data_IF_415783356897
#
_entry.id   IF_415783356897
#
_cell.length_a   1.000
_cell.length_b   1.000
_cell.length_c   1.000
_cell.angle_alpha   90.00
_cell.angle_beta   90.00
_cell.angle_gamma   90.00
#
_symmetry.space_group_name_H-M   'P 1'
#
loop_
_entity.id
_entity.type
_entity.pdbx_description
1 polymer ?
#
# COMPACT_ATOMS: atom_id res chain seq x y z
N UNK A 1 13.41 13.97 -4.67
CA UNK A 1 12.59 14.33 -4.73
C UNK A 1 11.50 13.79 -3.00
N UNK A 2 11.03 14.88 -2.77
CA UNK A 2 9.71 14.89 -1.64
C UNK A 2 9.22 13.22 -1.18
N UNK A 3 8.34 13.02 -0.15
CA UNK A 3 7.86 12.09 -0.55
C UNK A 3 6.66 12.02 -1.19
N UNK A 4 5.27 12.96 -1.19
CA UNK A 4 4.01 12.98 -1.70
C UNK A 4 4.47 13.51 -3.33
N UNK A 5 5.91 14.48 -3.59
CA UNK A 5 5.96 14.76 -5.00
C UNK A 5 6.15 13.38 -5.66
N UNK A 6 7.10 12.67 -5.53
CA UNK A 6 7.70 11.17 -5.93
C UNK A 6 6.58 10.41 -6.06
N UNK A 7 5.35 10.31 -4.89
CA UNK A 7 3.94 9.63 -5.26
C UNK A 7 3.52 10.29 -6.42
N UNK A 8 3.23 11.35 -6.46
CA UNK A 8 2.50 12.18 -7.39
C UNK A 8 3.12 12.18 -8.99
N UNK A 9 4.34 11.98 -9.00
CA UNK A 9 4.71 12.06 -10.29
C UNK A 9 4.73 10.80 -10.67
N UNK A 10 4.94 9.84 -9.82
CA UNK A 10 4.26 8.50 -10.48
C UNK A 10 2.95 8.27 -10.95
N UNK A 11 2.09 8.48 -10.48
CA UNK A 11 1.09 8.38 -10.42
C UNK A 11 0.27 9.69 -11.89
N UNK A 12 1.13 10.69 -11.76
CA UNK A 12 1.00 11.24 -13.19
C UNK A 12 1.48 9.97 -14.49
N UNK A 13 2.58 9.69 -14.37
CA UNK A 13 3.35 9.26 -15.27
C UNK A 13 2.86 8.10 -15.94
N UNK A 14 2.17 6.88 -14.97
CA UNK A 14 1.39 6.07 -15.25
C UNK A 14 0.28 6.19 -15.78
N UNK A 15 -0.98 7.04 -15.57
CA UNK A 15 -1.69 7.81 -16.09
C UNK A 15 -1.72 8.57 -17.66
N UNK A 16 -0.40 9.04 -17.83
CA UNK A 16 0.37 9.56 -18.78
C UNK A 16 0.13 8.43 -20.08
N UNK A 17 1.06 7.24 -19.63
CA UNK A 17 1.03 6.09 -20.01
C UNK A 17 0.08 5.28 -20.32
N UNK A 18 -1.12 5.53 -19.64
CA UNK A 18 -2.08 4.87 -20.08
C UNK A 18 -2.84 5.18 -21.52
N UNK A 19 -2.70 6.35 -21.24
CA UNK A 19 -3.56 7.79 -22.19
C UNK A 19 -3.16 7.91 -23.60
N UNK A 20 -1.36 7.84 -23.19
CA UNK A 20 -0.68 8.08 -24.80
C UNK A 20 -0.11 6.80 -25.49
N UNK A 21 0.40 5.86 -24.63
CA UNK A 21 0.94 4.67 -24.53
C UNK A 21 1.81 4.28 -25.93
N UNK A 22 2.84 5.35 -25.94
CA UNK A 22 3.32 5.32 -26.73
C UNK A 22 5.19 4.58 -26.00
N UNK A 23 5.40 4.55 -25.07
CA UNK A 23 6.17 3.73 -23.95
C UNK A 23 7.18 4.68 -23.53
N UNK A 24 7.27 6.17 -23.59
CA UNK A 24 7.87 7.14 -23.47
C UNK A 24 8.34 7.22 -22.09
N UNK A 25 7.06 7.36 -21.19
CA UNK A 25 7.30 7.38 -19.46
C UNK A 25 7.76 5.92 -18.94
N UNK A 26 7.85 4.72 -19.57
CA UNK A 26 8.27 3.92 -19.23
C UNK A 26 9.59 3.47 -18.49
N UNK A 27 10.65 4.07 -18.63
CA UNK A 27 11.57 4.14 -17.99
C UNK A 27 11.43 5.42 -16.63
N UNK A 28 10.87 6.16 -16.75
CA UNK A 28 10.74 6.78 -15.84
C UNK A 28 10.12 6.43 -14.53
N UNK A 29 8.84 6.12 -14.48
CA UNK A 29 7.67 4.62 -14.32
C UNK A 29 8.97 3.70 -13.63
N UNK A 30 9.57 3.42 -14.15
CA UNK A 30 10.76 2.10 -13.66
C UNK A 30 10.84 2.80 -12.62
N UNK A 31 11.99 3.53 -12.85
CA UNK A 31 12.57 4.34 -12.16
C UNK A 31 12.11 4.51 -10.09
N UNK A 32 10.64 5.15 -10.65
CA UNK A 32 9.88 5.88 -9.89
C UNK A 32 9.40 4.65 -8.66
N UNK A 33 8.80 3.41 -9.39
CA UNK A 33 8.42 2.14 -8.49
C UNK A 33 9.67 1.69 -7.41
N UNK A 34 10.80 1.67 -9.05
CA UNK A 34 12.24 1.11 -7.70
C UNK A 34 12.50 1.67 -6.56
N UNK A 35 12.44 3.46 -6.48
CA UNK A 35 13.39 4.01 -5.63
C UNK A 35 12.22 4.30 -4.72
N UNK A 36 10.96 3.93 -4.77
CA UNK A 36 9.43 3.56 -3.79
C UNK A 36 9.93 1.89 -3.24
N UNK A 37 10.35 1.45 -3.83
CA UNK A 37 10.65 0.56 -3.09
C UNK A 37 11.40 0.22 -2.22
N UNK A 38 12.78 0.69 -2.36
CA UNK A 38 14.07 1.11 -1.75
C UNK A 38 13.67 1.77 -0.36
N UNK A 39 12.49 2.30 -0.29
CA UNK A 39 12.33 3.23 1.05
C UNK A 39 12.02 1.76 1.76
N UNK A 40 12.97 2.38 3.21
CA UNK A 40 12.55 2.08 4.60
C UNK A 40 11.14 1.84 5.02
N UNK A 41 10.28 3.50 4.67
CA UNK A 41 9.06 3.29 5.13
C UNK A 41 7.98 4.38 4.46
N UNK A 42 7.19 3.20 4.16
CA UNK A 42 6.16 4.30 3.13
C UNK A 42 5.36 5.40 3.55
N UNK A 43 5.04 4.92 5.32
CA UNK A 43 4.31 5.88 5.73
C UNK A 43 5.06 7.74 5.99
N UNK A 44 4.33 8.22 6.65
CA UNK A 44 4.90 9.67 7.15
C UNK A 44 5.60 9.66 8.60
N UNK A 45 6.71 10.70 8.90
CA UNK A 45 7.34 10.56 9.41
C UNK A 45 6.46 10.86 10.88
N UNK A 46 5.53 11.74 10.76
CA UNK A 46 4.79 11.96 11.94
C UNK A 46 3.87 10.56 12.61
N UNK A 47 4.50 9.61 11.93
CA UNK A 47 3.12 8.51 12.22
C UNK A 47 3.90 7.28 12.91
N UNK A 48 5.70 7.52 12.65
CA UNK A 48 6.93 6.82 13.07
C UNK A 48 6.74 6.32 14.09
N UNK A 49 5.87 6.71 15.48
CA UNK A 49 5.78 6.65 16.87
C UNK A 49 5.04 5.45 17.00
N UNK A 50 4.14 4.93 16.21
CA UNK A 50 3.45 3.67 16.54
C UNK A 50 3.80 2.52 16.66
N UNK A 51 5.53 2.51 15.94
CA UNK A 51 5.99 1.08 16.26
C UNK A 51 6.60 1.15 17.54
N UNK A 52 6.94 0.29 18.54
CA UNK A 52 7.35 -0.18 19.48
C UNK A 52 8.62 0.39 19.82
N UNK A 53 9.88 0.49 18.73
CA UNK A 53 10.72 1.62 19.21
C UNK A 53 10.55 2.81 19.57
N UNK A 54 8.75 3.50 19.74
CA UNK A 54 8.80 4.59 19.57
C UNK A 54 9.48 5.77 18.32
N UNK A 55 9.53 7.08 18.67
CA UNK A 55 9.73 7.64 17.63
C UNK A 55 11.12 7.57 17.13
N UNK A 56 11.51 7.87 15.84
CA UNK A 56 13.02 7.95 15.62
C UNK A 56 12.69 7.56 14.08
N UNK A 57 14.38 6.53 13.78
CA UNK A 57 13.97 5.86 12.72
C UNK A 57 13.35 4.63 12.66
N UNK A 58 12.54 4.31 11.06
CA UNK A 58 11.92 3.28 10.95
C UNK A 58 12.33 2.13 11.11
N UNK A 59 11.97 1.11 12.35
CA UNK A 59 12.46 -0.28 12.50
C UNK A 59 11.92 -1.37 11.12
N UNK A 60 12.24 -1.66 10.23
CA UNK A 60 11.95 -2.57 9.31
C UNK A 60 11.43 -3.81 9.33
N UNK A 61 11.61 -3.82 10.72
CA UNK A 61 11.40 -5.03 11.45
C UNK A 61 9.97 -5.66 11.59
N UNK A 62 9.66 -4.56 12.21
CA UNK A 62 7.59 -3.94 12.52
C UNK A 62 7.35 -2.97 11.65
N UNK A 63 6.10 -3.81 11.01
CA UNK A 63 5.42 -2.73 9.76
C UNK A 63 4.24 -2.27 10.63
N UNK A 64 4.50 -0.91 10.11
CA UNK A 64 3.05 -0.02 10.53
C UNK A 64 2.41 0.64 9.31
N UNK A 65 1.13 0.08 9.29
CA UNK A 65 0.51 0.43 8.10
C UNK A 65 -0.48 1.78 8.66
N UNK A 66 0.07 2.44 8.10
CA UNK A 66 -0.72 3.94 8.25
C UNK A 66 -1.32 4.35 6.63
N UNK A 67 -1.59 5.44 6.81
CA UNK A 67 -2.75 6.07 5.58
C UNK A 67 -1.82 6.22 4.51
N UNK A 68 -1.04 6.56 4.82
CA UNK A 68 0.06 6.81 3.03
C UNK A 68 0.71 5.61 3.09
N UNK A 69 1.08 4.55 3.69
CA UNK A 69 1.55 3.38 3.24
C UNK A 69 0.62 2.59 2.77
N UNK A 70 -0.46 2.64 3.22
CA UNK A 70 -1.55 1.79 2.18
C UNK A 70 -1.60 2.78 0.91
N UNK A 71 -1.65 3.30 0.99
CA UNK A 71 -1.65 4.38 -0.23
C UNK A 71 -0.54 4.73 -1.21
N UNK A 72 0.20 4.06 -0.71
CA UNK A 72 1.83 3.62 -1.77
C UNK A 72 1.43 2.29 -2.27
N UNK A 73 0.60 1.39 -1.46
CA UNK A 73 0.66 -0.31 -1.58
C UNK A 73 -0.32 0.10 -2.65
N UNK A 74 -1.14 0.57 -2.68
CA UNK A 74 -2.19 0.66 -3.73
C UNK A 74 -1.87 1.50 -5.17
N UNK A 75 -0.75 2.76 -5.37
CA UNK A 75 -0.24 3.29 -6.01
C UNK A 75 0.36 2.25 -6.82
N UNK A 76 1.13 1.10 -6.37
CA UNK A 76 1.90 0.29 -6.62
C UNK A 76 1.08 -1.00 -7.10
N UNK A 77 0.30 -1.21 -6.86
CA UNK A 77 -1.12 -2.42 -7.25
C UNK A 77 -1.45 -1.79 -8.32
N UNK A 78 -1.92 -0.36 -8.49
CA UNK A 78 -2.78 0.18 -9.56
C UNK A 78 -1.50 0.13 -10.67
N UNK A 79 -0.53 0.28 -10.65
CA UNK A 79 0.65 0.90 -11.57
C UNK A 79 0.53 -0.80 -12.50
N UNK A 80 0.85 -1.95 -11.54
CA UNK A 80 1.46 -2.91 -12.01
C UNK A 80 0.17 -3.87 -12.72
N UNK A 81 -1.13 -3.09 -12.15
CA UNK A 81 -2.09 -3.58 -12.90
C UNK A 81 -2.50 -3.26 -14.21
N UNK A 82 -2.39 -1.62 -14.29
CA UNK A 82 -2.44 -1.19 -15.75
C UNK A 82 -1.49 -1.09 -16.70
N UNK A 83 -0.18 -1.08 -16.52
CA UNK A 83 1.00 -1.50 -17.10
C UNK A 83 1.52 -2.78 -17.47
N UNK A 84 1.44 -3.60 -16.59
CA UNK A 84 1.16 -4.89 -16.75
C UNK A 84 2.56 -5.16 -17.56
N UNK A 85 2.35 -5.94 -18.61
CA UNK A 85 3.56 -6.29 -19.60
C UNK A 85 4.76 -5.52 -19.95
N UNK A 86 3.94 -4.14 -19.99
CA UNK A 86 4.67 -3.12 -20.36
C UNK A 86 5.63 -2.80 -19.28
N UNK A 87 5.48 -2.40 -18.20
CA UNK A 87 6.74 -2.74 -17.86
C UNK A 87 7.92 -4.06 -17.77
N UNK A 88 7.33 -5.74 -18.11
CA UNK A 88 8.60 -6.05 -18.22
C UNK A 88 9.25 -6.11 -19.61
N UNK A 89 8.97 -4.93 -20.28
CA UNK A 89 9.40 -5.05 -21.58
C UNK A 89 10.96 -3.77 -20.96
N UNK A 90 10.48 -3.21 -19.88
CA UNK A 90 12.16 -2.42 -19.47
C UNK A 90 12.55 -2.89 -18.54
N UNK A 91 12.24 -3.85 -17.37
CA UNK A 91 12.63 -4.63 -16.49
C UNK A 91 11.95 -6.18 -15.85
N UNK A 92 12.62 -7.45 -16.25
CA UNK A 92 11.50 -8.38 -15.85
C UNK A 92 11.43 -8.59 -14.49
N UNK A 93 11.77 -8.15 -13.61
CA UNK A 93 11.12 -8.26 -12.22
C UNK A 93 10.66 -7.20 -11.38
N UNK A 94 10.29 -6.55 -12.04
CA UNK A 94 9.48 -4.77 -11.23
C UNK A 94 8.50 -5.58 -10.78
N UNK A 95 7.33 -6.53 -11.62
CA UNK A 95 6.13 -6.79 -10.91
C UNK A 95 6.51 -7.63 -9.98
N UNK A 96 7.03 -8.22 -9.86
CA UNK A 96 7.84 -9.21 -8.89
C UNK A 96 7.92 -8.72 -7.43
N UNK A 97 8.90 -7.51 -7.87
CA UNK A 97 9.17 -6.75 -6.32
C UNK A 97 8.26 -5.74 -6.04
N UNK A 98 7.22 -4.90 -6.97
CA UNK A 98 5.85 -4.53 -6.44
C UNK A 98 5.14 -5.58 -5.47
N UNK A 99 5.11 -6.63 -5.84
CA UNK A 99 4.17 -8.19 -5.72
C UNK A 99 4.62 -8.33 -3.88
N UNK A 100 5.98 -8.35 -3.83
CA UNK A 100 6.57 -8.89 -2.92
C UNK A 100 6.76 -7.32 -1.59
N UNK A 101 6.85 -6.27 -2.01
CA UNK A 101 7.08 -5.13 -0.92
C UNK A 101 5.63 -4.86 -0.81
N UNK A 102 4.72 -5.01 -1.68
CA UNK A 102 2.88 -4.89 -0.91
C UNK A 102 2.76 -5.89 -0.50
N UNK A 103 2.99 -7.05 -0.66
CA UNK A 103 2.24 -8.31 0.51
C UNK A 103 2.97 -7.83 1.54
N UNK A 104 4.50 -7.45 2.00
CA UNK A 104 5.56 -7.41 3.21
C UNK A 104 4.57 -6.43 4.24
N UNK A 105 4.39 -5.42 3.29
CA UNK A 105 4.11 -3.77 4.20
C UNK A 105 2.85 -3.84 4.37
N UNK A 106 1.82 -4.35 3.31
CA UNK A 106 0.42 -4.22 3.52
C UNK A 106 -0.29 -5.08 3.72
N UNK A 107 -0.49 -6.41 2.41
CA UNK A 107 -1.16 -7.70 2.84
C UNK A 107 -0.95 -8.13 3.96
N UNK A 108 -0.17 -8.86 4.05
CA UNK A 108 0.52 -9.87 5.60
C UNK A 108 -0.10 -8.95 6.81
N UNK A 109 0.62 -7.58 7.07
CA UNK A 109 0.09 -7.23 8.11
C UNK A 109 -1.29 -7.34 8.26
N UNK A 110 -2.30 -6.64 7.24
CA UNK A 110 -3.47 -6.47 7.51
C UNK A 110 -4.08 -7.67 7.67
N UNK A 111 -4.07 -8.79 7.04
CA UNK A 111 -4.39 -9.76 7.17
C UNK A 111 -3.84 -10.56 8.51
N UNK A 112 -2.71 -10.60 8.84
CA UNK A 112 -2.50 -11.56 10.30
C UNK A 112 -2.64 -10.72 11.17
N UNK A 113 -2.90 -9.33 11.23
CA UNK A 113 -2.47 -8.96 12.79
C UNK A 113 -3.59 -8.18 12.77
N UNK A 114 -4.38 -7.92 14.19
CA UNK A 114 -5.59 -6.61 14.75
C UNK A 114 -5.33 -5.89 15.40
N UNK A 115 -4.00 -5.76 15.65
CA UNK A 115 -3.36 -4.71 16.92
C UNK A 115 -3.23 -3.25 16.23
N UNK A 116 -3.58 -3.09 15.15
CA UNK A 116 -3.72 -2.26 14.40
C UNK A 116 -4.62 -0.96 14.86
N UNK A 117 -4.90 -0.23 15.92
CA UNK A 117 -5.71 0.90 16.57
C UNK A 117 -6.33 1.20 15.27
N UNK A 118 -6.06 1.52 14.29
CA UNK A 118 -7.50 1.64 12.95
C UNK A 118 -8.58 0.88 12.72
N UNK A 119 -8.15 -0.47 13.05
CA UNK A 119 -8.65 -1.39 12.55
C UNK A 119 -10.18 -1.56 13.82
N UNK A 120 -9.66 -1.18 14.93
CA UNK A 120 -11.07 -1.20 16.24
C UNK A 120 -11.26 -2.22 17.11
N UNK A 121 -10.53 -3.54 16.36
CA UNK A 121 -10.81 -4.87 17.58
C UNK A 121 -10.40 -5.01 18.73
N UNK A 122 -10.07 -3.93 19.09
CA UNK A 122 -9.21 -3.88 19.96
C UNK A 122 -9.82 -2.67 21.11
N UNK A 123 -11.01 -1.54 20.61
CA UNK A 123 -11.14 -0.30 21.17
C UNK A 123 -12.05 -0.48 22.49
N UNK A 124 -10.85 0.27 23.44
CA UNK A 124 -11.80 0.23 25.12
C UNK A 124 -12.40 1.64 25.06
N UNK A 125 -13.14 1.83 24.12
CA UNK A 125 -14.56 2.87 24.07
C UNK A 125 -14.34 4.00 23.39
N UNK A 126 -13.10 4.14 22.75
CA UNK A 126 -12.91 5.15 21.57
C UNK A 126 -13.25 4.96 19.93
N UNK A 127 -14.36 5.77 19.88
CA UNK A 127 -14.39 5.19 18.00
C UNK A 127 -13.24 5.67 17.48
N UNK A 128 -13.23 4.79 16.04
CA UNK A 128 -12.19 4.76 15.00
C UNK A 128 -12.36 6.00 14.16
N UNK A 129 -11.10 6.68 13.62
CA UNK A 129 -11.47 7.61 12.94
C UNK A 129 -11.32 7.43 11.83
N UNK A 130 -11.17 8.53 10.59
CA UNK A 130 -11.24 8.53 9.21
C UNK A 130 -9.61 7.33 8.74
N UNK A 131 -8.89 6.86 9.84
CA UNK A 131 -7.44 6.26 8.94
C UNK A 131 -8.37 4.60 8.53
N UNK A 132 -9.37 4.40 9.95
CA UNK A 132 -9.91 3.24 9.04
C UNK A 132 -10.36 3.25 7.72
N UNK A 133 -11.73 3.73 7.48
CA UNK A 133 -11.88 3.58 5.55
C UNK A 133 -10.91 3.77 4.73
N UNK A 134 -9.84 4.75 5.00
CA UNK A 134 -8.68 5.00 4.48
C UNK A 134 -7.60 3.99 3.93
N UNK A 135 -7.59 3.25 5.27
CA UNK A 135 -6.47 2.37 4.89
C UNK A 135 -6.91 1.13 4.45
N UNK A 136 -8.90 0.82 5.31
CA UNK A 136 -9.34 -0.20 4.47
C UNK A 136 -9.52 -0.37 2.81
N UNK A 137 -10.21 1.05 2.02
CA UNK A 137 -9.76 0.96 0.69
C UNK A 137 -8.58 1.02 -0.46
N UNK A 138 -7.22 1.43 0.95
CA UNK A 138 -6.04 0.97 -0.24
C UNK A 138 -5.80 -0.42 0.00
N UNK A 139 -6.32 -1.29 1.22
CA UNK A 139 -6.10 -2.36 1.07
C UNK A 139 -6.64 -3.29 0.51
N UNK A 140 -7.80 -3.05 0.18
CA UNK A 140 -8.92 -3.42 -0.84
C UNK A 140 -7.88 -3.78 -2.15
N UNK A 141 -7.89 -2.27 -2.52
CA UNK A 141 -7.25 -2.26 -3.93
C UNK A 141 -5.77 -3.37 -3.84
N UNK A 142 -5.14 -3.46 -2.85
CA UNK A 142 -4.14 -3.99 -3.14
C UNK A 142 -4.48 -5.73 -2.98
N UNK A 143 -5.53 -5.91 -2.49
CA UNK A 143 -5.77 -7.38 -2.44
C UNK A 143 -6.66 -7.44 -3.31
N UNK A 144 -7.37 -7.21 -4.27
CA UNK A 144 -8.27 -7.47 -5.28
C UNK A 144 -7.24 -7.29 -6.71
N UNK A 145 -5.75 -6.88 -7.17
CA UNK A 145 -4.78 -6.71 -7.79
C UNK A 145 -3.60 -7.21 -7.78
N UNK A 146 -3.65 -7.56 -6.35
CA UNK A 146 -1.85 -8.59 -6.06
C UNK A 146 -2.15 -9.76 -5.23
N UNK A 147 -3.50 -9.96 -4.28
CA UNK A 147 -3.67 -11.12 -3.77
C UNK A 147 -3.71 -12.34 -4.49
N UNK A 148 -2.54 -13.56 -4.91
CA UNK A 148 -3.09 -14.65 -5.76
C UNK A 148 -3.19 -15.63 -5.18
N UNK A 149 -3.57 -15.66 -3.75
CA UNK A 149 -4.15 -16.98 -3.20
C UNK A 149 -5.62 -16.56 -2.53
N UNK A 150 -6.20 -17.19 -3.25
CA UNK A 150 -7.78 -16.99 -3.25
C UNK A 150 -8.54 -17.02 -2.22
N UNK A 151 -7.96 -18.00 -1.36
CA UNK A 151 -8.20 -17.81 0.08
C UNK A 151 -7.72 -16.66 0.99
N UNK A 152 -6.63 -16.27 1.27
CA UNK A 152 -5.83 -15.21 1.43
C UNK A 152 -6.55 -13.69 1.41
N UNK A 153 -7.32 -14.09 -0.54
CA UNK A 153 -8.31 -12.47 -0.93
C UNK A 153 -9.27 -13.01 -0.19
N UNK A 154 -10.23 -14.01 0.27
CA UNK A 154 -11.49 -13.49 0.71
C UNK A 154 -11.18 -13.23 2.14
N UNK A 155 -10.29 -13.73 2.62
CA UNK A 155 -10.03 -13.66 4.44
C UNK A 155 -9.65 -12.03 4.43
N UNK A 156 -8.96 -11.81 3.02
CA UNK A 156 -9.10 -9.99 3.15
C UNK A 156 -10.05 -9.72 3.50
N UNK A 157 -10.86 -10.20 2.18
CA UNK A 157 -11.97 -8.70 1.80
C UNK A 157 -13.11 -9.00 3.37
N UNK A 158 -13.08 -10.07 3.81
CA UNK A 158 -13.92 -10.09 4.43
C UNK A 158 -13.63 -9.41 5.93
N UNK A 159 -11.98 -9.62 6.35
CA UNK A 159 -11.66 -8.86 7.96
C UNK A 159 -11.41 -7.33 6.92
N UNK A 160 -11.31 -6.42 5.83
CA UNK A 160 -12.00 -5.15 5.40
C UNK A 160 -13.60 -5.04 5.71
N UNK A 161 -14.08 -5.98 5.27
CA UNK A 161 -15.45 -5.17 5.93
C UNK A 161 -15.87 -5.19 7.62
N UNK A 162 -15.38 -6.04 8.20
CA UNK A 162 -15.36 -6.20 9.64
C UNK A 162 -14.46 -4.93 10.06
N UNK A 163 -14.05 -4.74 9.48
CA UNK A 163 -12.79 -3.68 10.07
C UNK A 163 -13.76 -2.44 10.10
N UNK A 164 -14.18 -1.79 8.60
CA UNK A 164 -15.35 -0.78 7.96
C UNK A 164 -16.43 -1.34 9.34
N UNK A 165 -17.26 -1.95 9.12
CA UNK A 165 -18.35 -1.93 10.33
C UNK A 165 -17.96 -1.65 11.56
N UNK A 166 -16.52 -1.45 12.15
CA UNK A 166 -16.05 -0.76 13.26
C UNK A 166 -16.17 0.91 13.16
N UNK A 167 -16.06 1.45 11.72
CA UNK A 167 -16.42 2.94 11.30
C UNK A 167 -17.60 3.36 10.99
N UNK A 168 -18.70 2.50 10.38
CA UNK A 168 -20.07 2.90 9.96
C UNK A 168 -20.94 2.45 11.18
N UNK A 169 -21.05 1.26 12.14
CA UNK A 169 -21.24 0.66 12.56
C UNK A 169 -20.97 0.76 14.33
N UNK A 170 -20.69 1.71 14.86
CA UNK A 170 -19.33 1.41 16.07
C UNK A 170 -19.87 1.12 17.64
#
# INVERSE_FOLDING_TARGET
IPHFERRGMLGTLVIAECIEDQGRFLDDIVNGIWAICEESFWGVPAHIGRQTAGKGLPDTREVVVDLFAAETGALLAWSSYLLGERLDTVWPLLRDRIQREVNVRILTPCLERDDHSWMGFHNTGRRVNNWNPWICSNWLACTLLLEEDEARRQASVFKIMRTVDNFVDP
#
